data_IF_951778073174
#
_entry.id   IF_951778073174
#
_cell.length_a   1.000
_cell.length_b   1.000
_cell.length_c   1.000
_cell.angle_alpha   90.00
_cell.angle_beta   90.00
_cell.angle_gamma   90.00
#
_symmetry.space_group_name_H-M   'P 1'
#
loop_
_entity.id
_entity.type
_entity.pdbx_description
1 polymer ?
#
# COMPACT_ATOMS: atom_id res chain seq x y z
N UNK A 1 -11.16 21.41 -24.58
CA UNK A 1 -11.46 19.83 -24.64
C UNK A 1 -12.37 19.29 -23.34
N UNK A 2 -13.47 19.69 -23.49
CA UNK A 2 -13.91 18.79 -22.02
C UNK A 2 -14.57 17.64 -22.20
N UNK A 3 -13.17 16.73 -21.28
CA UNK A 3 -13.48 15.65 -20.87
C UNK A 3 -14.81 15.62 -20.09
N UNK A 4 -15.55 14.32 -20.48
CA UNK A 4 -17.66 14.04 -19.84
C UNK A 4 -16.97 13.88 -18.07
N UNK A 5 -17.22 14.70 -17.59
CA UNK A 5 -16.95 14.43 -15.83
C UNK A 5 -18.06 13.16 -15.28
N UNK A 6 -17.31 12.23 -15.76
CA UNK A 6 -17.72 10.84 -14.56
C UNK A 6 -17.87 11.18 -13.09
N UNK A 7 -18.78 10.47 -12.65
CA UNK A 7 -18.91 10.62 -11.33
C UNK A 7 -18.36 9.88 -10.28
N UNK A 8 -17.63 8.56 -10.35
CA UNK A 8 -16.86 7.50 -9.91
C UNK A 8 -15.48 7.91 -10.38
N UNK A 9 -15.39 7.91 -9.43
CA UNK A 9 -13.32 7.93 -9.35
C UNK A 9 -12.42 6.75 -9.71
N UNK A 10 -11.65 7.09 -10.64
CA UNK A 10 -10.86 5.97 -11.73
C UNK A 10 -9.24 6.38 -11.01
N UNK A 11 -9.15 4.54 -11.24
CA UNK A 11 -7.40 4.25 -10.59
C UNK A 11 -6.98 3.04 -11.27
N UNK A 12 -5.77 3.43 -11.29
CA UNK A 12 -5.01 1.79 -11.61
C UNK A 12 -4.19 1.78 -10.41
N UNK A 13 -3.75 0.48 -10.16
CA UNK A 13 -2.63 0.19 -9.09
C UNK A 13 -1.38 0.46 -10.16
N UNK A 14 -0.61 0.99 -8.70
CA UNK A 14 0.71 1.57 -9.55
C UNK A 14 1.97 0.46 -8.75
N UNK A 15 3.02 0.02 -8.93
CA UNK A 15 4.09 -0.83 -8.74
C UNK A 15 4.75 -0.51 -8.93
N UNK A 16 5.67 -0.59 -7.83
CA UNK A 16 7.52 -0.46 -8.11
C UNK A 16 8.04 0.94 -8.62
N UNK A 17 9.32 1.61 -8.51
CA UNK A 17 9.77 2.96 -9.04
C UNK A 17 10.69 2.87 -10.39
N UNK A 18 10.75 1.80 -10.63
CA UNK A 18 11.17 1.37 -12.01
C UNK A 18 10.61 -0.03 -12.81
N UNK A 19 9.15 0.49 -12.99
CA UNK A 19 8.45 -0.47 -14.10
C UNK A 19 8.28 0.10 -15.55
N UNK A 20 9.19 0.91 -15.82
CA UNK A 20 9.43 1.73 -17.09
C UNK A 20 7.97 2.15 -17.41
N UNK A 21 7.37 2.68 -16.34
CA UNK A 21 6.26 3.84 -16.74
C UNK A 21 6.81 4.86 -16.00
N UNK A 22 6.47 5.83 -16.42
CA UNK A 22 6.60 7.61 -16.07
C UNK A 22 5.36 7.53 -15.01
N UNK A 23 5.36 7.03 -13.94
CA UNK A 23 4.08 7.23 -12.64
C UNK A 23 3.48 8.91 -12.17
N UNK A 24 4.32 9.97 -13.07
CA UNK A 24 3.47 11.19 -12.91
C UNK A 24 3.08 11.54 -13.70
N UNK A 25 3.54 11.25 -15.73
CA UNK A 25 2.54 11.24 -16.66
C UNK A 25 0.90 10.49 -16.15
N UNK A 26 1.39 9.30 -15.36
CA UNK A 26 0.17 8.52 -15.38
C UNK A 26 -0.78 9.32 -14.33
N UNK A 27 -0.32 9.92 -13.24
CA UNK A 27 -0.52 10.50 -12.11
C UNK A 27 -1.65 11.98 -12.58
N UNK A 28 -1.50 12.44 -14.16
CA UNK A 28 -1.53 13.49 -14.64
C UNK A 28 -3.31 12.86 -15.00
N UNK A 29 -3.48 11.65 -15.28
CA UNK A 29 -5.00 11.04 -15.88
C UNK A 29 -5.62 10.13 -14.92
N UNK A 30 -4.99 10.18 -13.72
CA UNK A 30 -5.93 9.14 -12.65
C UNK A 30 -6.81 10.42 -11.69
N UNK A 31 -8.24 9.67 -11.00
CA UNK A 31 -8.39 10.98 -10.27
C UNK A 31 -7.69 10.63 -9.13
N UNK A 32 -7.33 9.28 -8.15
CA UNK A 32 -6.39 9.13 -7.30
C UNK A 32 -5.33 7.96 -7.35
N UNK A 33 -4.84 8.37 -6.75
CA UNK A 33 -3.00 7.37 -7.02
C UNK A 33 -3.74 6.12 -6.26
N UNK A 34 -3.36 4.95 -6.58
CA UNK A 34 -3.61 3.74 -5.52
C UNK A 34 -1.89 3.11 -6.25
N UNK A 35 -1.84 2.33 -5.14
CA UNK A 35 -0.26 1.73 -4.93
C UNK A 35 -0.23 0.33 -4.49
N UNK A 36 0.80 -0.89 -5.31
CA UNK A 36 0.58 -2.47 -4.41
C UNK A 36 2.03 -2.25 -3.81
N UNK A 37 1.97 -2.75 -2.41
CA UNK A 37 3.13 -3.24 -1.78
C UNK A 37 3.59 -4.03 -0.96
N UNK A 38 4.31 -4.89 -1.70
CA UNK A 38 5.00 -6.03 -0.85
C UNK A 38 6.34 -6.11 -0.03
N UNK A 39 6.59 -5.76 1.33
CA UNK A 39 7.98 -5.27 1.68
C UNK A 39 8.49 -6.73 2.39
N UNK A 40 9.13 -6.59 1.75
CA UNK A 40 10.76 -8.11 1.79
C UNK A 40 10.61 -8.24 3.57
N UNK A 41 9.92 -8.20 4.46
CA UNK A 41 10.40 -8.55 6.20
C UNK A 41 11.05 -9.93 6.06
N UNK A 42 11.88 -9.69 7.27
CA UNK A 42 12.45 -11.05 7.70
C UNK A 42 13.65 -11.16 6.41
N UNK A 43 13.81 -10.35 5.55
CA UNK A 43 15.15 -11.40 4.56
C UNK A 43 16.52 -10.57 4.55
N UNK A 44 16.83 -9.86 5.31
CA UNK A 44 18.17 -10.12 6.20
C UNK A 44 18.79 -10.60 7.46
N UNK A 45 20.29 -11.39 7.09
CA UNK A 45 20.70 -11.68 8.19
C UNK A 45 20.45 -11.26 9.93
N UNK A 46 19.98 -10.13 9.68
CA UNK A 46 20.20 -9.18 11.00
C UNK A 46 19.21 -7.92 11.13
N UNK A 47 18.56 -7.05 11.95
CA UNK A 47 17.93 -6.71 12.32
C UNK A 47 17.86 -5.07 11.59
N UNK A 48 19.19 -5.34 10.97
CA UNK A 48 19.17 -3.71 9.91
C UNK A 48 18.47 -3.70 8.66
N UNK A 49 18.73 -4.93 8.08
CA UNK A 49 16.97 -5.88 7.46
C UNK A 49 15.80 -4.70 7.23
N UNK A 50 15.20 -4.71 8.74
CA UNK A 50 14.08 -4.45 8.99
C UNK A 50 13.34 -3.13 8.92
N UNK A 51 14.15 -2.06 9.34
CA UNK A 51 14.66 -0.83 9.26
C UNK A 51 14.74 -0.33 7.85
N UNK A 52 15.19 -1.04 6.86
CA UNK A 52 15.66 -0.51 5.79
C UNK A 52 14.33 -0.87 4.92
N UNK A 53 13.50 -1.95 4.94
CA UNK A 53 12.76 -2.06 4.07
C UNK A 53 11.23 -1.19 4.92
N UNK A 54 11.56 -0.66 6.51
CA UNK A 54 10.67 0.30 6.84
C UNK A 54 11.05 1.59 5.74
N UNK A 55 11.69 2.25 5.70
CA UNK A 55 12.57 3.26 5.05
C UNK A 55 11.89 3.56 3.71
N UNK A 56 12.29 2.29 3.34
CA UNK A 56 11.84 2.15 1.65
C UNK A 56 10.39 2.06 1.29
N UNK A 57 9.81 1.30 2.31
CA UNK A 57 8.19 1.60 2.54
C UNK A 57 7.50 3.03 2.39
N UNK A 58 8.19 3.54 3.82
CA UNK A 58 7.76 5.16 3.59
C UNK A 58 8.01 6.34 2.32
N UNK A 59 9.50 6.14 2.10
CA UNK A 59 9.71 6.66 1.06
C UNK A 59 9.01 6.39 -0.48
N UNK A 60 7.82 5.16 -0.49
CA UNK A 60 7.41 4.64 -1.33
C UNK A 60 6.34 5.00 -1.42
N UNK A 61 5.36 5.36 -0.10
CA UNK A 61 4.15 6.03 0.73
C UNK A 61 4.14 7.75 0.46
N UNK A 62 5.21 8.04 0.54
CA UNK A 62 5.44 9.62 0.56
C UNK A 62 5.77 9.82 -1.37
N UNK A 63 6.38 8.92 -1.90
CA UNK A 63 6.08 9.20 -3.58
C UNK A 63 4.98 9.11 -4.16
N UNK A 64 3.94 8.33 -3.26
CA UNK A 64 2.40 8.06 -3.86
C UNK A 64 1.47 9.08 -3.76
N UNK A 65 1.73 9.83 -1.98
CA UNK A 65 1.15 10.85 -1.94
C UNK A 65 1.36 12.09 -2.70
N UNK A 66 3.21 12.42 -2.58
CA UNK A 66 3.25 13.14 -3.57
C UNK A 66 2.87 14.08 -4.69
N UNK A 67 2.80 12.79 -5.49
CA UNK A 67 1.95 12.75 -7.00
C UNK A 67 0.86 13.81 -7.37
N UNK A 68 -0.30 13.40 -6.56
CA UNK A 68 -1.04 14.23 -6.23
C UNK A 68 -1.56 15.33 -5.30
N UNK A 69 -0.62 15.29 -3.89
CA UNK A 69 -0.80 15.84 -3.13
C UNK A 69 -2.32 15.55 -2.25
N UNK A 70 -2.57 14.31 -1.92
CA UNK A 70 -3.31 14.09 -2.02
C UNK A 70 -3.24 12.64 -1.66
N UNK A 71 -3.83 11.86 -0.18
CA UNK A 71 -4.11 10.69 -0.13
C UNK A 71 -4.57 9.25 -0.89
N UNK A 72 -3.69 8.55 -1.11
CA UNK A 72 -3.66 7.38 -2.06
C UNK A 72 -4.25 6.12 -1.58
N UNK A 73 -4.92 5.39 -1.90
CA UNK A 73 -4.99 4.04 -1.78
C UNK A 73 -3.79 2.74 -1.55
N UNK A 74 -3.63 2.36 -0.71
CA UNK A 74 -2.87 0.72 -0.55
C UNK A 74 -3.85 -0.08 -1.67
N UNK A 75 -3.36 -0.50 -2.52
CA UNK A 75 -4.95 -1.32 -3.09
C UNK A 75 -4.38 -2.98 -3.22
N UNK A 76 -2.69 -3.23 -3.19
CA UNK A 76 -2.54 -4.52 -2.50
C UNK A 76 -1.19 -4.48 -1.75
N UNK A 77 -1.66 -5.28 -0.68
CA UNK A 77 -0.39 -5.29 0.03
C UNK A 77 -0.78 -7.04 0.25
N UNK A 78 -0.06 -8.13 0.79
CA UNK A 78 -0.18 -9.50 1.18
C UNK A 78 -0.17 -9.54 3.09
N UNK A 79 -1.30 -10.08 3.37
CA UNK A 79 -1.54 -10.12 4.88
C UNK A 79 -0.58 -11.42 5.65
N UNK A 80 0.10 -11.87 4.64
CA UNK A 80 1.30 -12.81 5.55
C UNK A 80 2.71 -13.18 4.47
N UNK A 81 2.30 -13.60 3.66
CA UNK A 81 3.90 -13.66 2.52
C UNK A 81 3.10 -13.79 1.04
N UNK A 82 4.11 -13.45 0.30
CA UNK A 82 3.81 -13.85 -1.31
C UNK A 82 4.38 -15.26 -1.65
N UNK A 83 3.95 -15.74 -2.87
CA UNK A 83 4.34 -16.86 -3.81
C UNK A 83 5.80 -16.79 -4.71
N UNK A 84 6.06 -15.71 -5.38
CA UNK A 84 7.15 -14.81 -6.30
C UNK A 84 8.56 -14.76 -5.81
N UNK A 85 8.03 -13.99 -4.41
CA UNK A 85 9.40 -13.87 -3.49
C UNK A 85 10.67 -15.57 -3.62
N UNK A 86 11.85 -15.17 -3.60
CA UNK A 86 13.11 -16.28 -3.60
C UNK A 86 12.54 -16.88 -2.27
N UNK A 87 12.27 -16.05 -1.16
CA UNK A 87 12.05 -16.98 -0.34
C UNK A 87 10.67 -16.19 0.76
N UNK A 88 9.29 -16.84 0.01
CA UNK A 88 8.26 -16.60 0.73
C UNK A 88 7.95 -16.79 3.05
N UNK A 89 8.48 -15.95 2.94
CA UNK A 89 8.70 -15.62 4.31
C UNK A 89 7.06 -14.99 5.70
N UNK A 90 6.84 -15.73 6.30
CA UNK A 90 5.82 -15.17 7.21
C UNK A 90 6.00 -14.06 8.06
N UNK A 91 5.34 -13.01 7.96
CA UNK A 91 5.21 -12.03 8.62
C UNK A 91 5.04 -12.76 10.04
N UNK A 92 6.09 -12.31 10.97
CA UNK A 92 6.03 -12.68 12.40
C UNK A 92 4.75 -11.31 13.33
N UNK A 93 4.43 -12.31 14.06
CA UNK A 93 3.64 -11.61 14.44
C UNK A 93 3.41 -9.77 14.91
N UNK A 94 2.49 -9.24 14.82
CA UNK A 94 2.56 -7.45 14.73
C UNK A 94 2.98 -6.99 13.79
N UNK A 95 3.77 -7.57 12.85
CA UNK A 95 4.28 -6.89 11.32
C UNK A 95 3.33 -6.55 10.73
N UNK A 96 2.27 -7.61 10.89
CA UNK A 96 1.21 -6.70 9.59
C UNK A 96 0.48 -5.52 10.32
N UNK A 97 0.08 -5.66 11.58
CA UNK A 97 -0.11 -4.28 11.71
C UNK A 97 0.70 -2.90 11.71
N UNK A 98 1.59 -3.26 12.13
CA UNK A 98 3.25 -2.40 11.69
C UNK A 98 2.99 -1.58 10.26
N UNK A 99 2.91 -2.50 9.44
CA UNK A 99 3.09 -2.32 7.82
C UNK A 99 1.69 -1.59 7.84
N UNK A 100 0.59 -1.95 8.33
CA UNK A 100 -0.45 -1.57 7.72
C UNK A 100 -0.49 0.20 8.14
N UNK A 101 -0.10 0.06 9.53
CA UNK A 101 -0.35 1.70 10.25
C UNK A 101 0.90 2.32 9.39
N UNK A 102 1.82 1.86 8.95
CA UNK A 102 3.03 2.32 8.24
C UNK A 102 2.30 3.31 7.18
N UNK A 103 1.58 2.67 6.38
CA UNK A 103 0.60 3.18 5.40
C UNK A 103 -0.37 3.83 5.30
N UNK A 104 -0.95 3.95 6.59
CA UNK A 104 -2.13 4.79 7.19
C UNK A 104 -0.98 6.52 7.36
N UNK A 105 -0.11 6.10 8.01
CA UNK A 105 0.94 7.34 8.35
C UNK A 105 1.44 8.25 7.41
N UNK A 106 1.47 7.15 6.59
CA UNK A 106 2.32 7.70 4.46
C UNK A 106 1.28 8.18 3.90
N UNK A 107 -0.14 8.27 4.52
CA UNK A 107 -1.12 9.00 3.28
C UNK A 107 -1.96 7.94 2.88
N UNK A 108 -1.80 6.71 3.42
CA UNK A 108 -2.73 5.73 2.34
C UNK A 108 -4.41 6.07 3.18
N UNK A 109 -5.48 6.20 2.27
CA UNK A 109 -6.64 6.16 3.27
C UNK A 109 -7.49 4.37 2.89
N UNK A 110 -6.33 3.75 2.17
CA UNK A 110 -6.89 2.49 2.37
C UNK A 110 -5.77 1.57 2.80
N UNK A 111 -5.95 -0.25 3.49
CA UNK A 111 -5.25 -1.02 3.59
C UNK A 111 -5.86 -2.35 2.78
N UNK A 112 -5.73 -2.14 1.92
CA UNK A 112 -6.35 -3.42 1.19
C UNK A 112 -5.36 -4.73 0.79
N UNK A 113 -5.78 -5.90 0.32
CA UNK A 113 -5.37 -7.07 0.25
C UNK A 113 -5.30 -7.60 -0.95
N UNK A 114 -4.11 -8.19 -1.94
CA UNK A 114 -4.50 -9.29 -2.59
C UNK A 114 -4.04 -10.51 -1.60
N UNK A 115 -4.84 -11.71 -1.88
CA UNK A 115 -6.07 -11.61 -2.06
C UNK A 115 -7.37 -11.80 -0.65
N UNK A 116 -8.56 -12.04 -0.64
CA UNK A 116 -8.89 -12.44 0.49
C UNK A 116 -9.39 -13.99 0.58
N UNK A 117 -9.33 -15.04 -0.46
CA UNK A 117 -9.11 -16.07 -0.07
C UNK A 117 -8.21 -16.84 -0.83
N UNK A 118 -7.48 -17.49 -0.83
CA UNK A 118 -6.56 -18.32 -1.32
C UNK A 118 -7.11 -19.13 -2.72
N UNK A 119 -6.59 -18.59 -3.48
CA UNK A 119 -6.93 -19.83 -5.17
C UNK A 119 -6.72 -21.03 -4.73
N UNK A 120 -7.58 -21.72 -5.05
CA UNK A 120 -7.33 -23.46 -5.11
C UNK A 120 -6.41 -23.98 -5.83
N UNK A 121 -6.18 -23.14 -6.81
CA UNK A 121 -5.11 -23.67 -7.97
C UNK A 121 -4.64 -22.40 -8.70
N UNK A 122 -3.51 -23.03 -10.06
CA UNK A 122 -2.69 -22.15 -10.26
C UNK A 122 -1.36 -21.38 -9.66
N UNK A 123 -1.20 -19.95 -10.16
CA UNK A 123 -0.01 -19.27 -10.04
C UNK A 123 0.23 -19.07 -8.50
N UNK A 124 -0.39 -18.49 -8.25
CA UNK A 124 -0.74 -17.71 -6.61
C UNK A 124 -1.71 -18.63 -5.56
N UNK A 125 -1.90 -19.75 -5.85
CA UNK A 125 -2.48 -20.54 -4.68
C UNK A 125 -1.99 -20.48 -3.23
N UNK A 126 -0.42 -20.29 -3.36
CA UNK A 126 0.45 -20.11 -2.39
C UNK A 126 -0.03 -18.59 -1.64
N UNK A 127 0.22 -17.45 -2.56
CA UNK A 127 0.08 -16.18 -2.01
C UNK A 127 -0.48 -16.32 -0.78
N UNK A 128 -0.57 -15.56 -0.04
CA UNK A 128 -1.25 -14.82 1.63
C UNK A 128 -2.64 -14.52 0.88
N UNK A 129 -3.28 -14.64 1.82
CA UNK A 129 -4.73 -14.18 2.00
C UNK A 129 -5.16 -14.10 3.18
N UNK A 130 -6.40 -13.16 3.56
CA UNK A 130 -7.14 -13.48 4.73
C UNK A 130 -7.39 -14.65 5.13
N UNK A 131 -8.65 -15.16 3.79
CA UNK A 131 -8.48 -16.47 4.38
C UNK A 131 -7.05 -17.94 3.60
N UNK A 132 -7.41 -18.43 4.31
CA UNK A 132 -6.37 -19.47 3.72
C UNK A 132 -6.91 -20.96 3.42
N UNK A 133 -6.32 -22.08 2.54
CA UNK A 133 -7.21 -23.20 2.18
C UNK A 133 -7.78 -23.66 3.05
N UNK A 134 -7.86 -23.47 4.92
CA UNK A 134 -8.45 -24.05 5.84
C UNK A 134 -9.72 -23.41 5.83
N UNK A 135 -9.97 -22.08 5.02
CA UNK A 135 -11.37 -21.47 5.43
C UNK A 135 -11.90 -21.41 6.83
N UNK A 136 -10.98 -21.41 7.54
CA UNK A 136 -11.41 -20.78 8.55
C UNK A 136 -11.02 -19.98 9.53
N UNK A 137 -10.99 -18.99 10.24
CA UNK A 137 -11.43 -17.60 10.95
C UNK A 137 -10.22 -17.94 12.09
N UNK A 138 -10.45 -18.97 12.30
CA UNK A 138 -8.86 -19.08 13.83
C UNK A 138 -7.58 -19.67 13.48
N UNK A 139 -7.08 -18.86 12.15
CA UNK A 139 -5.88 -19.06 11.83
C UNK A 139 -5.21 -17.39 12.31
N UNK A 140 -3.93 -17.50 12.82
CA UNK A 140 -3.23 -15.64 13.37
C UNK A 140 -3.17 -15.32 11.70
N UNK A 141 -3.59 -15.41 10.73
CA UNK A 141 -3.64 -14.29 9.67
C UNK A 141 -4.82 -13.73 9.70
N UNK A 142 -6.10 -14.64 9.68
CA UNK A 142 -7.18 -14.40 9.88
C UNK A 142 -7.42 -12.71 11.49
N UNK A 143 -6.81 -13.47 12.29
CA UNK A 143 -6.89 -12.82 13.73
C UNK A 143 -6.12 -11.75 13.33
N UNK A 144 -4.93 -11.00 12.32
CA UNK A 144 -3.76 -10.07 12.46
C UNK A 144 -4.68 -8.99 11.72
N UNK A 145 -5.67 -9.58 10.85
CA UNK A 145 -6.58 -8.89 10.00
C UNK A 145 -7.53 -8.33 10.36
N UNK A 146 -8.41 -9.15 11.12
CA UNK A 146 -9.49 -8.72 11.95
C UNK A 146 -9.08 -7.51 12.66
N UNK A 147 -7.68 -7.22 13.65
CA UNK A 147 -7.34 -6.47 14.42
C UNK A 147 -7.05 -5.07 13.38
N UNK A 148 -6.48 -5.79 12.50
CA UNK A 148 -6.35 -3.92 11.72
C UNK A 148 -7.52 -3.35 11.30
N UNK A 149 -8.54 -4.50 11.03
CA UNK A 149 -10.06 -4.07 11.22
C UNK A 149 -10.31 -2.79 11.50
N UNK A 150 -10.67 -3.92 13.34
CA UNK A 150 -10.77 -2.80 14.13
C UNK A 150 -10.18 -1.39 14.27
N UNK A 151 -8.49 -1.55 14.20
CA UNK A 151 -7.99 -0.70 14.85
C UNK A 151 -8.17 0.81 13.13
N UNK A 152 -8.57 0.12 11.88
CA UNK A 152 -8.78 1.44 10.70
C UNK A 152 -10.07 1.83 11.32
N UNK A 153 -11.15 1.04 11.88
CA UNK A 153 -12.29 1.55 12.68
C UNK A 153 -12.17 2.92 13.50
N UNK A 154 -11.45 2.60 14.36
CA UNK A 154 -11.19 3.80 15.42
C UNK A 154 -10.69 5.33 15.01
N UNK A 155 -9.69 4.71 13.69
CA UNK A 155 -8.95 5.65 12.76
C UNK A 155 -9.92 6.60 11.94
N UNK A 156 -11.59 6.30 11.73
CA UNK A 156 -12.35 6.59 11.02
C UNK A 156 -12.35 8.29 10.67
N UNK A 157 -12.08 9.01 11.89
CA UNK A 157 -12.12 10.17 12.04
C UNK A 157 -11.43 11.05 11.32
N UNK A 158 -9.67 10.19 11.29
CA UNK A 158 -8.82 10.53 10.22
C UNK A 158 -8.97 10.76 8.78
N UNK A 159 -9.49 12.19 8.68
CA UNK A 159 -9.67 12.94 7.11
C UNK A 159 -7.92 13.20 6.85
N UNK A 160 -7.50 12.68 5.94
CA UNK A 160 -6.03 12.68 5.54
C UNK A 160 -6.53 13.98 4.29
N UNK A 161 -6.12 15.34 5.44
CA UNK A 161 -5.94 16.15 4.25
C UNK A 161 -5.13 17.04 3.22
N UNK A 162 -5.73 17.34 2.12
CA UNK A 162 -4.81 18.14 1.38
C UNK A 162 -3.42 19.02 1.96
N UNK A 163 -2.35 19.08 1.94
CA UNK A 163 -1.61 20.08 2.54
C UNK A 163 -1.80 21.36 1.86
N UNK A 164 -1.86 21.97 2.92
CA UNK A 164 -2.19 23.70 2.59
C UNK A 164 -0.97 24.29 1.80
N UNK A 165 -1.90 24.55 0.42
CA UNK A 165 -1.23 25.30 -0.09
C UNK A 165 -0.18 26.45 0.36
N UNK A 166 0.91 26.48 0.68
CA UNK A 166 1.69 27.46 1.24
C UNK A 166 3.40 27.32 1.01
N UNK A 167 3.57 26.37 -0.27
CA UNK A 167 4.75 26.55 -0.90
C UNK A 167 4.39 27.75 -2.19
N UNK A 168 4.57 29.22 -1.93
CA UNK A 168 4.67 29.70 -3.20
C UNK A 168 5.55 29.76 -4.02
N UNK A 169 5.10 29.31 -5.48
CA UNK A 169 6.24 29.24 -6.46
C UNK A 169 7.44 30.25 -6.68
N UNK A 170 8.51 29.71 -6.16
CA UNK A 170 10.08 30.05 -5.95
C UNK A 170 9.74 30.89 -7.45
N UNK A 171 9.41 31.68 -8.21
CA UNK A 171 9.75 32.33 -9.50
C UNK A 171 11.01 32.91 -9.14
N UNK A 172 12.45 32.36 -9.32
CA UNK A 172 13.58 32.67 -9.53
C UNK A 172 13.68 33.80 -10.95
N UNK A 173 13.30 34.48 -11.11
CA UNK A 173 13.44 35.46 -11.83
C UNK A 173 14.53 35.90 -12.15
N UNK A 174 15.87 35.43 -12.57
CA UNK A 174 16.91 35.79 -12.99
C UNK A 174 16.92 36.41 -14.62
N UNK A 175 16.85 37.78 -14.92
CA UNK A 175 17.30 38.57 -16.06
C UNK A 175 18.58 37.94 -17.00
#
# INVERSE_FOLDING_TARGET
MSLLKHTTPVTTNLFHFNCGIDCWKVSEILDVISFDKYPHWHNGADKTSEWAVGVESAFAYDYCRSMQNKPFLLMESSPSSTNWMPVAKLKRPGIHMLGSMQAIAGGADSVQYFQWRQSRGAFEKFHGAVVTHNGSEHTRVFQDVTQVGARLADLAHIKIRKPRRGLQSFSTGIT
#
